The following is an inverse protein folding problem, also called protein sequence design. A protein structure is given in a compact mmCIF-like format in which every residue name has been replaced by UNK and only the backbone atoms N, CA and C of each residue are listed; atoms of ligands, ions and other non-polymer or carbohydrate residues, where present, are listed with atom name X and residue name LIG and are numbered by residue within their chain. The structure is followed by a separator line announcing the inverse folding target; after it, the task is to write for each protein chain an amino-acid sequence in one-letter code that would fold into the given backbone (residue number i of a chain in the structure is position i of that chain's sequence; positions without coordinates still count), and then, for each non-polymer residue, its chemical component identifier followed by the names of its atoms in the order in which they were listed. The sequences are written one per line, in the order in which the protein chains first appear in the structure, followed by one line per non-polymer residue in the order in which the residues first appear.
data_IF_460155705529
#
_entry.id   IF_460155705529
#
_cell.length_a   1.000
_cell.length_b   1.000
_cell.length_c   1.000
_cell.angle_alpha   90.00
_cell.angle_beta   90.00
_cell.angle_gamma   90.00
#
_symmetry.space_group_name_H-M   'P 1'
#
loop_
_entity.id
_entity.type
_entity.pdbx_description
1 polymer ?
#
# COMPACT_ATOMS: atom_id res chain seq x y z
N UNK A 1 56.40 -30.77 -56.34
CA UNK A 1 55.54 -31.49 -56.15
C UNK A 1 55.33 -31.81 -54.92
N UNK A 2 55.76 -32.25 -54.08
CA UNK A 2 55.81 -32.71 -52.76
C UNK A 2 55.54 -32.02 -51.32
N UNK A 3 55.67 -30.59 -51.84
CA UNK A 3 55.43 -29.62 -50.92
C UNK A 3 53.88 -29.73 -50.89
N UNK A 4 53.52 -28.85 -51.72
CA UNK A 4 51.86 -28.24 -52.34
C UNK A 4 50.99 -29.67 -52.00
N UNK A 5 51.02 -30.55 -52.24
CA UNK A 5 50.58 -31.98 -51.93
C UNK A 5 50.18 -31.91 -50.04
N UNK A 6 51.55 -31.45 -49.47
CA UNK A 6 51.21 -31.75 -48.24
C UNK A 6 50.36 -30.48 -47.59
N UNK A 7 50.98 -29.47 -47.70
CA UNK A 7 50.20 -27.99 -47.72
C UNK A 7 48.50 -28.43 -48.06
N UNK A 8 48.01 -29.28 -49.29
CA UNK A 8 46.92 -29.23 -49.77
C UNK A 8 45.56 -30.20 -48.22
N UNK A 9 46.65 -31.07 -48.17
CA UNK A 9 46.53 -32.41 -47.32
C UNK A 9 46.24 -31.72 -45.87
N UNK A 10 47.54 -30.82 -45.33
CA UNK A 10 46.95 -30.19 -44.07
C UNK A 10 46.18 -29.23 -44.42
N UNK A 11 45.49 -28.31 -45.10
CA UNK A 11 44.39 -27.74 -45.02
C UNK A 11 43.34 -28.27 -45.26
N UNK A 12 42.97 -29.74 -45.93
CA UNK A 12 42.05 -30.53 -45.86
C UNK A 12 41.46 -31.15 -44.48
N UNK A 13 42.46 -31.45 -44.32
CA UNK A 13 42.28 -32.14 -42.35
C UNK A 13 42.30 -31.05 -41.49
N UNK A 14 42.55 -29.72 -41.53
CA UNK A 14 42.10 -28.74 -40.72
C UNK A 14 40.84 -28.28 -41.13
N UNK A 15 40.25 -27.85 -42.32
CA UNK A 15 39.06 -28.19 -42.61
C UNK A 15 37.79 -29.45 -42.03
N UNK A 16 38.14 -30.49 -42.27
CA UNK A 16 37.36 -31.38 -41.59
C UNK A 16 37.44 -31.32 -40.19
N UNK A 17 38.72 -31.56 -39.60
CA UNK A 17 38.47 -30.95 -38.16
C UNK A 17 37.89 -30.27 -37.67
N UNK A 18 37.60 -28.74 -38.66
CA UNK A 18 37.10 -27.87 -38.09
C UNK A 18 35.88 -27.87 -38.13
N UNK A 19 34.72 -28.67 -39.32
CA UNK A 19 33.87 -29.21 -39.17
C UNK A 19 33.52 -30.40 -38.58
N UNK A 20 33.87 -30.70 -37.36
CA UNK A 20 33.51 -31.89 -36.25
C UNK A 20 32.91 -31.45 -35.28
N UNK A 21 33.26 -29.93 -34.53
CA UNK A 21 32.64 -28.97 -33.83
C UNK A 21 31.26 -28.25 -34.15
N UNK A 22 30.77 -28.91 -35.54
CA UNK A 22 29.06 -28.61 -35.83
C UNK A 22 28.43 -29.47 -35.67
N UNK A 23 28.24 -30.10 -34.12
CA UNK A 23 27.13 -30.82 -34.27
C UNK A 23 25.88 -30.16 -34.02
N UNK A 24 25.15 -30.45 -35.56
CA UNK A 24 23.87 -29.95 -35.56
C UNK A 24 23.00 -31.18 -35.01
N UNK A 25 22.13 -30.48 -33.54
CA UNK A 25 21.54 -31.20 -32.26
C UNK A 25 20.41 -32.22 -33.39
N UNK A 26 19.98 -33.34 -33.13
CA UNK A 26 19.13 -34.76 -33.57
C UNK A 26 17.64 -34.28 -33.23
N UNK A 27 17.10 -33.82 -34.59
CA UNK A 27 15.95 -34.19 -34.23
C UNK A 27 14.65 -34.16 -33.30
N UNK A 28 14.60 -32.58 -32.89
CA UNK A 28 13.41 -31.52 -32.72
C UNK A 28 13.96 -30.54 -33.46
N UNK A 29 12.62 -29.87 -33.67
CA UNK A 29 13.32 -28.49 -34.11
C UNK A 29 14.18 -27.46 -33.78
N UNK A 30 15.12 -28.05 -33.02
CA UNK A 30 16.24 -27.60 -32.36
C UNK A 30 16.25 -26.24 -31.60
N UNK A 31 14.30 -26.20 -30.58
CA UNK A 31 13.89 -25.27 -30.33
C UNK A 31 13.63 -25.08 -29.34
N UNK A 32 13.87 -24.71 -28.25
CA UNK A 32 13.91 -25.12 -26.73
C UNK A 32 12.46 -23.86 -26.80
N UNK A 33 11.46 -24.41 -26.24
CA UNK A 33 10.01 -23.29 -25.98
C UNK A 33 9.95 -22.68 -24.33
N UNK A 34 9.90 -21.56 -24.22
CA UNK A 34 9.98 -21.24 -22.89
C UNK A 34 8.32 -21.13 -23.17
N UNK A 35 7.62 -22.19 -22.09
CA UNK A 35 6.08 -21.80 -21.55
C UNK A 35 5.71 -20.81 -20.94
N UNK A 36 6.10 -20.83 -20.14
CA UNK A 36 5.80 -19.80 -18.44
C UNK A 36 7.23 -19.28 -17.95
N UNK A 37 6.83 -18.16 -17.27
CA UNK A 37 7.93 -18.10 -16.44
C UNK A 37 6.99 -17.03 -15.46
N UNK A 38 7.43 -17.47 -13.94
CA UNK A 38 7.42 -16.72 -12.91
C UNK A 38 8.19 -16.35 -11.93
N UNK A 39 7.99 -14.94 -11.82
CA UNK A 39 7.18 -13.39 -12.10
C UNK A 39 6.66 -13.44 -13.45
N UNK A 40 5.34 -13.16 -13.93
CA UNK A 40 5.35 -12.72 -15.28
C UNK A 40 6.06 -11.59 -15.68
N UNK A 41 6.67 -11.01 -16.93
CA UNK A 41 6.74 -9.51 -17.30
C UNK A 41 5.90 -8.69 -17.51
N UNK A 42 6.08 -7.48 -16.39
CA UNK A 42 4.82 -6.49 -15.69
C UNK A 42 4.77 -6.86 -14.36
N UNK A 43 5.05 -8.07 -13.86
CA UNK A 43 4.30 -8.22 -12.58
C UNK A 43 4.50 -7.19 -10.80
N UNK A 44 3.93 -6.72 -10.58
CA UNK A 44 3.99 -6.45 -9.39
C UNK A 44 3.83 -6.93 -7.95
N UNK A 45 4.43 -6.71 -6.89
CA UNK A 45 3.97 -6.99 -5.64
C UNK A 45 4.78 -8.45 -5.47
N UNK A 46 5.63 -8.85 -6.00
CA UNK A 46 6.29 -10.43 -6.03
C UNK A 46 7.10 -10.11 -4.93
N UNK A 47 6.97 -11.51 -3.85
CA UNK A 47 7.59 -11.11 -2.49
C UNK A 47 9.02 -11.72 -2.52
N UNK A 48 9.65 -10.82 -1.20
CA UNK A 48 11.24 -10.66 -1.51
C UNK A 48 11.90 -11.96 -0.70
N UNK A 49 11.28 -12.70 0.02
CA UNK A 49 11.66 -13.90 0.68
C UNK A 49 12.30 -15.30 -0.62
N UNK A 50 11.54 -15.26 -1.49
CA UNK A 50 12.17 -16.12 -2.08
C UNK A 50 12.15 -15.36 -3.69
N UNK A 51 12.84 -14.38 -3.84
CA UNK A 51 13.09 -13.64 -5.29
C UNK A 51 13.52 -14.34 -6.10
N UNK A 52 13.17 -14.88 -7.26
CA UNK A 52 13.40 -15.80 -8.27
C UNK A 52 12.84 -16.09 -9.05
N UNK A 53 13.40 -16.65 -10.43
CA UNK A 53 12.45 -16.42 -11.78
C UNK A 53 12.38 -18.23 -12.17
N UNK A 54 10.99 -18.34 -11.90
CA UNK A 54 10.64 -19.77 -12.20
C UNK A 54 10.44 -20.13 -13.81
N UNK A 55 11.06 -20.86 -14.53
CA UNK A 55 10.69 -20.95 -15.88
C UNK A 55 10.32 -22.20 -16.25
N UNK A 56 9.30 -22.31 -17.17
CA UNK A 56 8.72 -23.32 -17.39
C UNK A 56 8.60 -23.80 -19.14
N UNK A 57 9.07 -25.12 -19.21
CA UNK A 57 9.68 -25.89 -20.28
C UNK A 57 8.86 -26.94 -20.94
N UNK A 58 8.85 -26.93 -21.96
CA UNK A 58 8.40 -28.15 -22.83
C UNK A 58 9.76 -29.43 -22.84
N UNK A 59 10.28 -29.30 -21.54
CA UNK A 59 11.59 -30.03 -22.15
C UNK A 59 12.11 -30.80 -20.81
N UNK A 60 13.49 -31.34 -20.93
CA UNK A 60 13.57 -32.01 -19.40
C UNK A 60 15.09 -31.52 -18.82
N UNK A 61 15.16 -31.20 -17.45
CA UNK A 61 16.93 -30.31 -17.19
C UNK A 61 17.14 -30.91 -15.98
N UNK A 62 18.21 -31.48 -16.29
CA UNK A 62 18.92 -32.68 -14.79
C UNK A 62 20.24 -31.63 -14.38
N UNK A 63 20.48 -31.96 -13.45
CA UNK A 63 21.81 -31.05 -13.06
C UNK A 63 23.45 -31.86 -13.53
N UNK A 64 22.96 -33.20 -13.47
CA UNK A 64 23.90 -33.91 -13.69
C UNK A 64 24.45 -33.87 -15.02
N UNK A 65 23.00 -33.84 -16.37
CA UNK A 65 23.84 -33.32 -17.51
C UNK A 65 24.14 -31.66 -17.88
N UNK A 66 23.44 -31.07 -17.04
CA UNK A 66 23.58 -29.34 -17.44
C UNK A 66 24.66 -28.79 -16.74
N UNK A 67 25.14 -29.26 -15.53
CA UNK A 67 25.66 -28.90 -14.29
C UNK A 67 26.17 -27.03 -14.19
N UNK A 68 26.66 -26.78 -14.72
CA UNK A 68 27.04 -25.24 -14.84
C UNK A 68 26.66 -24.73 -16.27
N UNK A 69 26.27 -25.16 -17.78
CA UNK A 69 25.77 -24.88 -18.65
C UNK A 69 25.28 -23.50 -18.96
N UNK A 70 24.74 -23.80 -18.30
CA UNK A 70 23.16 -22.35 -17.98
C UNK A 70 23.69 -21.25 -17.22
N UNK A 71 24.83 -21.49 -16.39
CA UNK A 71 24.60 -20.26 -15.04
C UNK A 71 25.13 -18.84 -15.92
N UNK A 72 25.48 -18.94 -16.98
CA UNK A 72 25.92 -17.96 -17.74
C UNK A 72 25.13 -17.36 -18.84
N UNK A 73 23.95 -18.03 -18.93
CA UNK A 73 23.11 -18.26 -19.81
C UNK A 73 21.50 -17.41 -18.85
N UNK A 74 22.02 -16.95 -18.02
CA UNK A 74 20.66 -16.27 -17.18
C UNK A 74 21.40 -14.74 -16.48
N UNK A 75 20.66 -13.93 -16.72
CA UNK A 75 21.01 -12.69 -15.84
C UNK A 75 20.12 -12.05 -14.96
N UNK A 76 19.96 -11.87 -13.97
CA UNK A 76 19.13 -11.00 -12.90
C UNK A 76 19.85 -9.52 -12.32
N UNK A 77 19.09 -8.71 -12.87
CA UNK A 77 19.51 -7.04 -12.66
C UNK A 77 19.03 -6.60 -12.01
N UNK A 78 19.28 -5.54 -10.99
CA UNK A 78 18.63 -4.55 -10.03
C UNK A 78 18.10 -3.50 -11.35
N UNK A 79 17.11 -2.17 -10.38
CA UNK A 79 17.07 -1.39 -10.97
C UNK A 79 18.22 -0.53 -11.68
N UNK A 80 19.06 -0.19 -11.19
CA UNK A 80 19.90 0.50 -11.52
C UNK A 80 21.19 -0.83 -12.78
N UNK A 81 20.33 -1.60 -12.98
CA UNK A 81 21.08 -2.70 -14.03
C UNK A 81 22.74 -3.09 -13.68
N UNK A 82 22.90 -3.68 -12.19
CA UNK A 82 23.83 -3.67 -11.64
C UNK A 82 23.19 -5.63 -11.58
N UNK A 83 24.29 -6.38 -11.86
CA UNK A 83 23.94 -7.90 -11.85
C UNK A 83 23.80 -8.40 -10.65
N UNK A 84 23.05 -8.89 -10.20
CA UNK A 84 22.72 -10.12 -8.90
C UNK A 84 23.27 -11.47 -8.73
N UNK A 85 24.15 -12.08 -7.82
CA UNK A 85 24.38 -13.52 -7.79
C UNK A 85 22.97 -14.36 -8.41
N UNK A 86 23.20 -15.03 -8.93
CA UNK A 86 22.27 -15.85 -9.27
C UNK A 86 22.32 -17.53 -8.88
N UNK A 87 21.38 -18.43 -8.69
CA UNK A 87 22.08 -20.08 -9.05
C UNK A 87 20.76 -20.32 -9.91
N UNK A 88 21.15 -21.34 -11.08
CA UNK A 88 20.29 -22.01 -11.92
C UNK A 88 20.09 -23.74 -10.79
N UNK A 89 19.27 -23.82 -10.73
CA UNK A 89 18.29 -25.42 -10.06
C UNK A 89 16.96 -25.67 -10.91
N UNK A 90 17.30 -26.98 -11.19
CA UNK A 90 16.81 -27.89 -11.81
C UNK A 90 15.73 -28.87 -11.33
N UNK A 91 14.47 -28.45 -11.07
CA UNK A 91 13.62 -29.28 -10.54
C UNK A 91 13.35 -30.95 -10.29
N UNK A 92 13.67 -31.47 -9.33
CA UNK A 92 13.52 -33.17 -9.43
C UNK A 92 12.18 -33.39 -9.26
N UNK A 93 11.54 -32.94 -8.68
CA UNK A 93 9.90 -33.22 -8.64
C UNK A 93 8.74 -32.40 -9.99
N UNK A 94 9.56 -31.45 -10.58
CA UNK A 94 8.80 -30.92 -12.06
C UNK A 94 9.71 -31.40 -12.89
N UNK A 95 9.68 -32.40 -13.89
CA UNK A 95 10.14 -32.08 -15.06
C UNK A 95 9.81 -30.80 -15.96
N UNK A 96 11.23 -29.91 -16.41
CA UNK A 96 10.31 -28.86 -17.41
C UNK A 96 10.91 -27.82 -16.16
N UNK A 97 10.78 -27.81 -14.79
CA UNK A 97 10.73 -26.23 -14.11
C UNK A 97 12.16 -26.01 -14.01
N UNK A 98 12.42 -24.56 -14.25
CA UNK A 98 14.16 -24.41 -14.05
C UNK A 98 13.93 -23.21 -12.71
N UNK A 99 14.44 -23.35 -11.88
CA UNK A 99 14.51 -21.81 -10.71
C UNK A 99 15.64 -21.37 -10.60
N UNK A 100 15.29 -20.02 -11.30
CA UNK A 100 16.64 -19.15 -11.14
C UNK A 100 16.66 -18.25 -9.71
N UNK A 101 17.35 -18.44 -8.63
CA UNK A 101 17.31 -18.02 -7.53
C UNK A 101 18.56 -17.22 -7.52
N UNK A 102 17.94 -15.82 -6.44
CA UNK A 102 19.23 -14.67 -5.79
C UNK A 102 20.39 -15.66 -4.47
N UNK A 103 21.62 -15.29 -5.17
CA UNK A 103 22.29 -16.81 -4.57
C UNK A 103 22.50 -15.88 -2.68
N UNK A 104 22.07 -15.85 -1.89
CA UNK A 104 21.44 -15.41 -0.85
C UNK A 104 23.11 -15.08 -0.13
N UNK A 105 23.87 -16.65 -0.05
CA UNK A 105 25.32 -16.65 0.30
C UNK A 105 26.39 -15.46 -0.45
N UNK A 106 25.86 -14.92 -1.33
CA UNK A 106 26.50 -13.68 -1.72
C UNK A 106 26.32 -12.39 -1.37
N UNK A 107 25.44 -12.25 -0.78
CA UNK A 107 24.72 -11.32 -0.31
C UNK A 107 25.57 -9.92 0.63
N UNK A 108 25.76 -8.89 0.42
CA UNK A 108 26.01 -7.71 1.21
C UNK A 108 25.36 -6.64 1.04
N UNK A 109 25.43 -5.88 1.93
CA UNK A 109 24.50 -4.38 2.54
C UNK A 109 24.39 -3.93 0.72
N UNK A 110 25.58 -3.95 -0.19
CA UNK A 110 25.31 -3.52 -1.70
C UNK A 110 24.79 -4.31 -2.24
N UNK A 111 24.48 -5.29 -1.99
CA UNK A 111 24.33 -6.52 -2.85
C UNK A 111 23.01 -7.53 -2.38
N UNK A 112 21.96 -6.67 -1.92
CA UNK A 112 20.79 -7.86 -1.97
C UNK A 112 19.39 -7.47 -2.53
N UNK A 113 18.35 -8.21 -2.25
CA UNK A 113 17.26 -7.58 -2.76
C UNK A 113 16.25 -6.78 -1.71
N UNK A 114 15.87 -5.60 -2.64
CA UNK A 114 15.10 -4.44 -1.68
C UNK A 114 13.68 -4.43 -2.13
N UNK A 115 12.88 -4.42 -1.56
CA UNK A 115 11.80 -3.69 -1.63
C UNK A 115 10.94 -2.76 -2.20
N UNK A 116 9.75 -3.19 -3.27
CA UNK A 116 9.47 -1.66 -4.07
C UNK A 116 10.80 -1.12 -4.93
N UNK A 117 11.32 -2.73 -5.66
CA UNK A 117 12.39 -2.41 -6.65
C UNK A 117 11.83 -2.75 -7.70
N UNK A 118 12.13 -2.03 -9.09
CA UNK A 118 12.35 -3.30 -10.41
C UNK A 118 13.38 -4.01 -10.46
N UNK A 119 13.21 -5.06 -11.12
CA UNK A 119 14.10 -5.87 -11.29
C UNK A 119 13.75 -6.50 -12.61
N UNK A 120 15.39 -6.98 -13.26
CA UNK A 120 14.91 -7.17 -15.08
C UNK A 120 15.90 -8.76 -14.90
N UNK A 121 14.90 -9.36 -15.48
CA UNK A 121 15.76 -11.05 -15.65
C UNK A 121 15.90 -10.80 -17.22
N UNK A 122 16.84 -11.81 -17.50
CA UNK A 122 17.48 -12.12 -19.07
C UNK A 122 17.87 -13.35 -18.54
N UNK A 123 17.29 -13.92 -20.14
CA UNK A 123 17.54 -15.52 -20.43
C UNK A 123 18.24 -15.54 -21.87
N UNK A 124 19.49 -16.03 -21.95
CA UNK A 124 19.95 -16.06 -23.46
C UNK A 124 19.41 -17.25 -24.38
N UNK A 125 19.44 -17.25 -25.43
CA UNK A 125 19.31 -17.74 -26.79
C UNK A 125 20.04 -19.05 -26.88
N UNK A 126 20.87 -19.10 -26.15
CA UNK A 126 22.00 -20.27 -25.45
C UNK A 126 21.55 -20.91 -24.43
N UNK A 127 20.68 -20.64 -24.01
CA UNK A 127 20.18 -21.71 -22.83
C UNK A 127 19.54 -22.97 -23.39
N UNK A 128 20.16 -23.89 -22.82
CA UNK A 128 19.70 -25.37 -23.52
C UNK A 128 19.39 -26.17 -22.45
N UNK A 129 18.68 -27.31 -22.80
CA UNK A 129 18.27 -28.56 -22.32
C UNK A 129 19.01 -30.10 -22.12
N UNK A 130 18.67 -30.58 -21.42
CA UNK A 130 19.68 -32.01 -21.80
C UNK A 130 19.81 -32.35 -22.71
N UNK A 131 19.23 -32.75 -23.78
CA UNK A 131 19.63 -33.03 -25.08
C UNK A 131 20.15 -32.45 -26.50
N UNK A 132 20.52 -30.21 -25.68
CA UNK A 132 21.43 -29.80 -26.34
C UNK A 132 20.23 -28.64 -27.42
N UNK A 133 18.65 -28.89 -27.23
CA UNK A 133 18.17 -28.03 -27.79
C UNK A 133 18.62 -26.69 -26.87
N UNK A 134 18.15 -25.60 -27.77
CA UNK A 134 18.55 -24.62 -27.58
C UNK A 134 17.07 -23.48 -27.73
N UNK A 135 17.33 -22.00 -26.41
CA UNK A 135 16.14 -21.52 -26.85
C UNK A 135 15.70 -20.70 -27.78
N UNK A 136 16.94 -20.36 -28.69
CA UNK A 136 17.31 -19.89 -29.92
C UNK A 136 16.74 -18.20 -29.97
N UNK A 137 16.40 -17.70 -28.86
CA UNK A 137 15.76 -16.26 -28.90
C UNK A 137 16.09 -15.83 -27.70
N UNK A 138 16.84 -14.53 -27.18
CA UNK A 138 16.74 -13.77 -26.13
C UNK A 138 15.34 -13.47 -25.78
N UNK A 139 15.18 -13.75 -23.74
CA UNK A 139 13.94 -13.18 -23.51
C UNK A 139 14.24 -12.42 -22.01
N UNK A 140 13.30 -11.33 -22.05
CA UNK A 140 13.43 -10.20 -20.96
C UNK A 140 12.31 -10.30 -20.09
N UNK A 141 12.46 -10.45 -18.91
CA UNK A 141 11.28 -10.24 -18.05
C UNK A 141 11.60 -8.94 -17.19
N UNK A 142 10.83 -7.95 -16.90
CA UNK A 142 10.58 -7.11 -15.61
C UNK A 142 9.35 -7.32 -14.65
N UNK A 143 10.11 -7.14 -13.23
CA UNK A 143 9.25 -7.41 -12.21
C UNK A 143 9.34 -6.73 -11.08
N UNK A 144 8.48 -6.19 -10.41
CA UNK A 144 8.58 -5.14 -9.47
C UNK A 144 8.05 -6.18 -7.90
N UNK A 145 9.41 -5.63 -6.69
CA UNK A 145 9.11 -6.39 -5.88
C UNK A 145 7.95 -5.79 -4.94
N UNK A 146 7.07 -6.59 -3.69
CA UNK A 146 6.20 -5.69 -3.03
C UNK A 146 6.66 -4.76 -1.83
N UNK A 147 6.30 -3.74 -1.69
CA UNK A 147 6.51 -2.37 -0.75
C UNK A 147 5.77 -3.51 0.48
N UNK A 148 6.59 -4.12 1.39
CA UNK A 148 5.91 -4.60 2.37
C UNK A 148 5.63 -3.36 3.58
N UNK A 149 6.47 -2.25 3.71
CA UNK A 149 6.85 -1.30 4.71
C UNK A 149 5.61 -0.39 4.24
N UNK A 150 5.28 0.05 3.31
CA UNK A 150 3.83 0.69 2.99
C UNK A 150 2.36 -0.10 3.21
N UNK A 151 2.92 -1.27 3.53
CA UNK A 151 1.75 -2.23 3.67
C UNK A 151 1.68 -2.61 5.26
N UNK A 152 2.67 -2.56 5.90
CA UNK A 152 2.74 -2.48 7.88
C UNK A 152 2.13 -1.52 8.22
N UNK A 153 2.84 -0.02 7.14
CA UNK A 153 2.36 1.14 8.20
C UNK A 153 0.70 1.81 8.16
N UNK A 154 0.19 0.78 7.19
CA UNK A 154 -1.64 1.23 6.71
C UNK A 154 -2.00 0.31 8.17
N UNK A 155 -1.11 -1.38 8.68
CA UNK A 155 -2.37 -1.75 9.42
C UNK A 155 -1.38 -1.48 10.84
N UNK A 156 -0.31 -1.07 10.88
CA UNK A 156 -0.18 -0.18 12.18
C UNK A 156 -1.53 1.01 12.64
N UNK A 157 -1.14 2.02 11.39
CA UNK A 157 -2.07 2.89 11.70
C UNK A 157 -3.23 2.33 11.79
N UNK A 158 -3.72 1.52 11.31
CA UNK A 158 -5.04 0.64 11.61
C UNK A 158 -5.80 0.32 13.21
N UNK A 159 -4.37 -0.22 13.45
CA UNK A 159 -4.15 -1.09 14.94
C UNK A 159 -3.95 0.03 15.76
N UNK A 160 -3.71 1.39 15.80
CA UNK A 160 -3.03 2.15 16.73
C UNK A 160 -4.62 3.33 16.54
N UNK A 161 -5.07 3.42 15.28
CA UNK A 161 -6.21 3.84 15.38
C UNK A 161 -7.28 3.16 16.17
N UNK A 162 -7.77 1.87 15.77
CA UNK A 162 -8.60 1.24 16.60
C UNK A 162 -7.92 1.10 18.49
N UNK A 163 -6.59 0.60 18.73
CA UNK A 163 -6.38 0.67 20.27
C UNK A 163 -6.14 2.22 20.76
N UNK A 164 -6.87 3.35 19.74
CA UNK A 164 -7.09 5.03 20.07
C UNK A 164 -7.92 5.07 20.51
N UNK A 165 -9.27 4.38 19.92
CA UNK A 165 -10.63 4.79 20.22
C UNK A 165 -10.79 4.00 21.45
N UNK A 166 -10.59 2.72 21.48
CA UNK A 166 -11.10 1.77 22.92
C UNK A 166 -10.23 2.62 23.76
N UNK A 167 -8.93 2.91 24.15
CA UNK A 167 -8.35 3.84 25.30
C UNK A 167 -9.17 5.02 25.42
N UNK A 168 -9.45 5.62 24.39
CA UNK A 168 -10.66 6.93 24.59
C UNK A 168 -11.63 6.44 25.25
N UNK A 169 -12.38 5.41 24.97
CA UNK A 169 -13.55 5.19 24.89
C UNK A 169 -13.41 4.16 26.42
N UNK A 170 -12.35 3.98 26.89
CA UNK A 170 -12.20 3.13 28.35
C UNK A 170 -12.06 4.40 29.41
N UNK A 171 -11.39 5.24 28.92
CA UNK A 171 -10.67 6.79 29.60
C UNK A 171 -12.27 7.17 29.70
N UNK A 172 -12.70 7.30 28.72
CA UNK A 172 -14.12 7.99 28.90
C UNK A 172 -15.53 7.07 30.08
N UNK A 173 -15.30 6.11 30.31
CA UNK A 173 -15.81 4.85 30.83
C UNK A 173 -15.78 4.90 31.99
N UNK A 174 -14.04 5.23 32.07
CA UNK A 174 -13.54 5.09 33.76
C UNK A 174 -13.68 6.24 34.31
N UNK A 175 -13.76 7.73 33.71
CA UNK A 175 -14.74 8.95 34.05
C UNK A 175 -15.96 9.10 34.14
N UNK A 176 -16.81 8.14 33.54
CA UNK A 176 -18.03 7.82 33.73
C UNK A 176 -17.95 7.14 35.21
N UNK A 177 -17.47 6.05 35.49
CA UNK A 177 -17.89 5.31 36.47
C UNK A 177 -17.41 6.14 37.31
N UNK A 178 -16.35 7.02 37.75
CA UNK A 178 -15.51 7.64 38.71
C UNK A 178 -16.28 8.68 39.27
N UNK A 179 -17.35 9.37 38.70
CA UNK A 179 -18.05 10.27 38.13
C UNK A 179 -19.43 9.72 39.18
N UNK A 180 -20.01 8.56 38.51
CA UNK A 180 -20.97 8.20 39.55
C UNK A 180 -20.72 7.16 40.70
N UNK A 181 -19.55 7.21 41.40
CA UNK A 181 -19.10 6.59 42.40
C UNK A 181 -18.89 7.98 43.23
N UNK A 182 -18.57 8.83 42.87
CA UNK A 182 -18.36 10.23 43.40
C UNK A 182 -19.84 11.08 43.82
N UNK A 183 -20.97 10.87 42.98
CA UNK A 183 -22.09 11.46 43.19
C UNK A 183 -23.11 10.38 44.33
N UNK A 184 -22.51 9.20 44.56
CA UNK A 184 -22.75 8.72 45.67
C UNK A 184 -22.63 8.30 47.07
N UNK A 185 -21.40 9.18 46.91
CA UNK A 185 -20.50 10.10 48.35
C UNK A 185 -20.97 11.47 48.43
N UNK A 186 -21.22 12.04 47.86
CA UNK A 186 -21.99 13.23 47.88
C UNK A 186 -23.72 13.14 48.58
N UNK A 187 -23.79 12.74 49.26
CA UNK A 187 -24.86 12.77 49.96
C UNK A 187 -24.63 13.25 51.51
N UNK A 188 -24.54 14.60 51.72
CA UNK A 188 -24.45 15.91 52.45
C UNK A 188 -25.41 15.14 53.66
N UNK A 189 -25.38 14.84 54.51
CA UNK A 189 -26.09 14.70 55.46
C UNK A 189 -25.97 15.95 56.33
N UNK A 190 -27.25 16.53 56.54
CA UNK A 190 -27.90 18.11 56.64
C UNK A 190 -27.40 18.27 57.86
N UNK A 191 -28.03 17.75 59.16
CA UNK A 191 -27.62 17.14 60.73
C UNK A 191 -25.83 17.56 60.97
N UNK A 192 -24.79 17.00 60.23
CA UNK A 192 -23.65 17.21 60.55
C UNK A 192 -22.85 18.44 60.19
N UNK A 193 -23.33 18.93 58.64
CA UNK A 193 -22.78 20.19 58.52
C UNK A 193 -22.98 21.36 59.10
N UNK A 194 -24.77 21.68 59.72
CA UNK A 194 -25.18 22.48 60.90
C UNK A 194 -24.68 22.80 61.92
N UNK A 195 -24.15 21.35 62.57
CA UNK A 195 -23.63 21.32 63.76
C UNK A 195 -22.23 22.09 63.75
N UNK A 196 -21.35 21.83 62.43
CA UNK A 196 -20.00 22.55 62.07
C UNK A 196 -19.23 23.56 61.54
N UNK A 197 -20.80 24.53 61.14
CA UNK A 197 -20.79 25.37 60.43
C UNK A 197 -21.69 27.00 60.94
N UNK A 198 -22.71 26.62 61.67
CA UNK A 198 -23.04 27.51 62.82
C UNK A 198 -24.53 27.82 62.13
N UNK A 199 -24.68 27.19 60.78
CA UNK A 199 -25.51 28.29 59.54
C UNK A 199 -26.73 27.71 59.87
N UNK A 200 -28.40 27.92 59.55
CA UNK A 200 -30.06 27.20 59.56
C UNK A 200 -29.52 26.46 58.24
N UNK A 201 -29.79 25.01 58.75
CA UNK A 201 -30.54 23.84 57.71
C UNK A 201 -31.19 24.48 56.46
N UNK A 202 -32.16 25.34 56.63
CA UNK A 202 -32.63 26.02 55.46
C UNK A 202 -31.88 26.47 54.27
N UNK A 203 -31.33 27.61 54.75
CA UNK A 203 -29.65 27.99 53.74
C UNK A 203 -28.82 27.13 52.76
N UNK A 204 -28.57 25.83 53.56
CA UNK A 204 -27.90 24.66 53.58
C UNK A 204 -28.74 23.83 52.09
N UNK A 205 -29.54 24.09 52.27
CA UNK A 205 -30.47 22.96 50.95
C UNK A 205 -30.77 23.89 50.22
N UNK A 206 -31.06 24.99 50.12
CA UNK A 206 -31.37 25.96 49.15
C UNK A 206 -30.32 26.25 48.32
N UNK A 207 -28.50 26.17 49.09
CA UNK A 207 -27.64 26.41 48.22
C UNK A 207 -27.16 25.05 47.44
N UNK A 208 -27.82 23.66 48.11
CA UNK A 208 -27.42 22.76 47.56
C UNK A 208 -28.86 22.67 46.18
N UNK A 209 -29.95 22.56 46.78
CA UNK A 209 -30.87 22.81 45.52
C UNK A 209 -30.44 23.75 44.32
N UNK A 210 -29.68 24.41 44.53
CA UNK A 210 -29.56 25.43 43.44
C UNK A 210 -27.95 24.78 42.58
N UNK A 211 -26.78 24.60 43.49
CA UNK A 211 -25.72 23.81 43.01
C UNK A 211 -26.31 22.90 41.73
N UNK A 212 -27.61 21.76 42.54
CA UNK A 212 -28.09 20.86 41.75
C UNK A 212 -28.84 21.19 40.28
N UNK A 213 -29.54 22.46 40.39
CA UNK A 213 -30.42 22.90 39.41
C UNK A 213 -29.43 23.25 37.74
N UNK A 214 -28.01 24.40 38.99
CA UNK A 214 -26.94 24.36 37.76
C UNK A 214 -26.15 23.39 37.10
N UNK A 215 -26.01 22.19 37.45
CA UNK A 215 -25.43 20.80 37.16
C UNK A 215 -26.35 20.08 36.14
N UNK A 216 -27.85 20.22 36.66
CA UNK A 216 -28.89 19.39 35.80
C UNK A 216 -29.21 20.55 34.60
N UNK A 217 -28.77 21.37 34.50
CA UNK A 217 -28.68 22.71 33.33
C UNK A 217 -27.92 22.12 32.56
N UNK A 218 -26.71 22.41 33.41
CA UNK A 218 -25.31 22.02 32.52
C UNK A 218 -25.56 20.09 31.83
N UNK A 219 -25.95 19.57 32.35
CA UNK A 219 -26.21 18.01 32.33
C UNK A 219 -26.94 18.19 30.67
N UNK A 220 -28.05 18.57 31.22
CA UNK A 220 -28.44 18.72 29.81
C UNK A 220 -28.65 19.70 28.38
N UNK A 221 -27.89 20.60 28.49
CA UNK A 221 -26.68 21.01 27.24
C UNK A 221 -26.36 20.50 26.73
N UNK A 222 -25.21 19.32 27.78
CA UNK A 222 -24.47 18.52 26.72
C UNK A 222 -25.18 17.14 26.18
N UNK A 223 -25.97 16.68 26.67
CA UNK A 223 -26.96 15.64 26.36
C UNK A 223 -27.72 15.88 25.08
N UNK A 224 -28.39 17.49 25.09
CA UNK A 224 -28.84 17.84 23.61
C UNK A 224 -27.64 18.30 22.63
N UNK A 225 -26.45 18.13 22.77
CA UNK A 225 -24.91 18.40 21.91
C UNK A 225 -24.37 16.91 21.59
N UNK A 226 -24.49 16.24 22.14
CA UNK A 226 -24.03 14.34 22.25
C UNK A 226 -25.06 13.94 20.92
N UNK A 227 -26.57 14.18 21.09
CA UNK A 227 -27.17 13.42 20.55
C UNK A 227 -27.13 14.06 18.77
N UNK A 228 -26.49 14.66 18.25
CA UNK A 228 -26.50 15.64 16.95
C UNK A 228 -24.92 14.72 16.10
N UNK A 229 -24.55 13.97 16.59
CA UNK A 229 -23.17 13.46 16.25
C UNK A 229 -22.98 11.96 16.17
N UNK A 230 -23.85 11.18 16.08
CA UNK A 230 -24.12 9.91 16.18
C UNK A 230 -24.73 9.17 14.83
N UNK A 231 -24.54 9.30 13.72
CA UNK A 231 -24.62 9.10 12.54
C UNK A 231 -23.89 9.01 11.73
N UNK A 232 -22.78 7.64 12.12
CA UNK A 232 -21.74 7.46 11.31
C UNK A 232 -22.25 5.87 10.71
N UNK A 233 -22.98 5.92 9.54
CA UNK A 233 -23.16 4.66 8.74
C UNK A 233 -22.53 5.40 7.49
N UNK A 234 -21.07 4.26 7.41
CA UNK A 234 -20.26 4.50 6.38
C UNK A 234 -21.42 4.02 4.81
N UNK A 235 -21.75 4.85 3.69
CA UNK A 235 -22.51 4.95 3.00
C UNK A 235 -21.79 4.40 1.89
N UNK A 236 -20.51 4.53 1.75
CA UNK A 236 -19.56 4.59 0.48
C UNK A 236 -19.41 5.60 -0.47
N UNK A 237 -20.50 6.59 0.22
CA UNK A 237 -20.27 7.75 -0.77
C UNK A 237 -18.71 8.68 0.45
N UNK A 238 -17.61 9.32 -0.65
CA UNK A 238 -16.91 10.67 0.20
C UNK A 238 -17.94 11.69 0.33
N UNK A 239 -18.20 11.87 1.47
CA UNK A 239 -18.87 13.06 2.01
C UNK A 239 -17.36 14.21 1.40
N UNK A 240 -18.26 15.50 1.14
CA UNK A 240 -16.83 16.36 1.44
C UNK A 240 -17.63 17.59 2.00
N UNK A 241 -16.47 17.92 2.98
CA UNK A 241 -16.62 19.18 4.04
C UNK A 241 -17.93 20.45 3.81
N UNK A 242 -17.90 20.30 2.53
CA UNK A 242 -19.22 21.75 1.83
C UNK A 242 -18.72 22.34 0.31
N UNK A 243 -19.83 22.24 -0.26
CA UNK A 243 -19.86 22.89 -1.75
C UNK A 243 -18.42 23.95 -2.12
N UNK A 244 -17.26 23.41 -2.93
CA UNK A 244 -15.96 23.79 -3.32
C UNK A 244 -16.25 24.14 -4.34
N UNK A 245 -16.07 25.30 -4.52
CA UNK A 245 -16.33 26.07 -6.07
C UNK A 245 -15.27 25.53 -7.39
N UNK A 246 -16.00 25.41 -8.75
CA UNK A 246 -15.09 25.02 -9.50
C UNK A 246 -13.65 25.52 -9.93
N UNK A 247 -13.51 26.73 -9.10
CA UNK A 247 -11.93 27.35 -9.69
C UNK A 247 -10.84 26.56 -8.71
N UNK A 248 -11.30 26.04 -7.59
CA UNK A 248 -10.59 25.38 -6.45
C UNK A 248 -9.98 24.40 -7.23
N UNK A 249 -10.31 23.55 -8.07
CA UNK A 249 -9.97 22.61 -8.94
C UNK A 249 -9.65 22.75 -10.23
N UNK A 250 -9.46 24.13 -10.24
CA UNK A 250 -8.20 24.66 -11.72
C UNK A 250 -9.18 24.93 -12.70
N UNK A 251 -10.60 24.81 -12.45
CA UNK A 251 -11.72 25.26 -13.44
C UNK A 251 -11.59 27.05 -14.47
N UNK A 252 -11.55 26.98 -15.47
CA UNK A 252 -11.62 28.48 -15.44
C UNK A 252 -12.79 29.02 -15.81
N UNK A 253 -13.90 27.93 -15.96
CA UNK A 253 -15.19 28.18 -16.80
C UNK A 253 -16.05 29.20 -15.34
N UNK A 254 -16.56 30.30 -16.63
CA UNK A 254 -17.15 31.47 -15.75
C UNK A 254 -18.47 31.78 -15.55
N UNK A 255 -19.85 30.96 -15.19
CA UNK A 255 -20.68 30.84 -15.46
C UNK A 255 -21.85 32.18 -15.23
N UNK A 256 -21.29 33.03 -14.82
CA UNK A 256 -22.20 34.39 -14.45
C UNK A 256 -23.20 33.74 -12.90
N UNK A 257 -23.00 32.71 -12.84
CA UNK A 257 -24.11 32.35 -11.58
C UNK A 257 -23.85 32.81 -9.93
N UNK A 258 -22.42 33.53 -9.97
CA UNK A 258 -22.05 34.15 -8.81
C UNK A 258 -22.74 35.90 -8.80
N UNK A 259 -22.12 36.78 -9.57
CA UNK A 259 -22.76 37.65 -9.95
C UNK A 259 -24.37 37.67 -9.89
N UNK A 260 -25.07 36.66 -10.60
CA UNK A 260 -26.27 36.78 -9.78
C UNK A 260 -26.65 36.12 -8.68
N UNK A 261 -25.95 35.34 -7.59
CA UNK A 261 -26.60 35.03 -6.64
C UNK A 261 -26.14 36.61 -5.36
N UNK A 262 -24.93 37.34 -6.14
CA UNK A 262 -24.84 38.44 -5.00
C UNK A 262 -25.33 39.62 -5.03
N UNK A 263 -25.89 39.60 -6.27
CA UNK A 263 -26.88 40.66 -6.85
C UNK A 263 -28.33 40.47 -5.85
N UNK A 264 -28.67 39.14 -5.88
CA UNK A 264 -30.00 38.21 -4.84
C UNK A 264 -29.33 38.82 -3.63
N UNK A 265 -28.74 38.70 -2.73
CA UNK A 265 -27.98 39.02 -1.67
C UNK A 265 -28.24 40.60 -1.32
N UNK A 266 -27.74 40.99 -2.18
CA UNK A 266 -27.43 42.43 -2.41
C UNK A 266 -29.24 43.02 -2.33
N UNK A 267 -30.03 42.51 -3.14
CA UNK A 267 -31.51 43.21 -3.25
C UNK A 267 -31.76 42.64 -1.97
N UNK A 268 -31.38 41.16 -1.40
CA UNK A 268 -32.37 40.93 -0.51
C UNK A 268 -32.36 41.47 1.06
N UNK A 269 -30.75 41.98 1.35
CA UNK A 269 -30.57 43.26 2.37
C UNK A 269 -30.79 44.43 2.03
N UNK A 270 -31.29 44.96 1.23
CA UNK A 270 -31.84 46.15 0.87
C UNK A 270 -32.57 45.82 0.93
N UNK A 271 -34.04 44.91 0.99
CA UNK A 271 -34.75 44.65 1.23
C UNK A 271 -35.72 44.75 2.57
N UNK A 272 -34.54 43.75 3.48
CA UNK A 272 -34.64 43.81 5.17
C UNK A 272 -34.14 44.93 5.08
N UNK A 273 -33.34 46.04 4.83
CA UNK A 273 -32.95 47.42 5.48
C UNK A 273 -34.21 48.37 4.93
N UNK A 274 -35.09 48.11 4.13
CA UNK A 274 -36.19 49.19 3.68
C UNK A 274 -37.13 48.44 4.68
N UNK A 275 -37.01 47.37 5.20
CA UNK A 275 -38.30 46.82 6.35
C UNK A 275 -38.34 47.51 7.57
N UNK A 276 -36.87 47.10 7.98
CA UNK A 276 -36.22 47.77 9.29
C UNK A 276 -36.43 49.41 9.56
N UNK A 277 -36.47 50.42 8.55
CA UNK A 277 -36.48 51.82 8.43
C UNK A 277 -38.40 51.84 8.57
N UNK A 278 -39.26 50.92 7.40
CA UNK A 278 -40.67 51.27 7.68
C UNK A 278 -41.20 50.74 9.11
N UNK A 279 -40.36 49.90 9.78
CA UNK A 279 -40.56 49.82 11.26
C UNK A 279 -40.29 50.84 12.12
N UNK A 280 -39.39 51.72 11.85
CA UNK A 280 -39.11 52.62 13.11
C UNK A 280 -39.50 54.23 12.54
N UNK A 281 -40.85 53.98 11.74
CA UNK A 281 -41.75 55.30 11.41
C UNK A 281 -42.56 54.88 12.06
N UNK A 282 -43.06 54.14 12.43
CA UNK A 282 -44.67 54.07 13.43
C UNK A 282 -44.68 54.31 14.53
N UNK A 283 -42.94 55.07 15.60
CA UNK A 283 -43.20 55.49 16.21
C UNK A 283 -42.64 57.04 16.43
N UNK A 284 -43.52 57.88 15.94
CA UNK A 284 -43.87 59.43 16.32
C UNK A 284 -45.17 59.63 15.56
N UNK A 285 -46.20 59.52 17.19
CA UNK A 285 -47.40 60.51 17.18
C UNK A 285 -48.06 60.05 18.46
#
# INVERSE_FOLDING_TARGET
MKRIGRILSLTVILTVLATMFCFAAPSGDGTLVLNDTYPKDGATGTAVENMGVKLYFDATFTQEKLKNANENAVMLLDEQGKKLPTQVLYSVQEPGVVLVLFDNTKQTDDIKINQNEEYTFKISKDFRDDDGNTLGKEETISFKTLNQSANMAINTAMMFGVFGVMMIMTARNAKKKGEQQNQKEEKVNPYKEAKKTGKSVEEIVEKDQKEKAKRAAKAAKKAAAEEDDDDYYDDGNYHVKGPRPIAAAGGRYITGRKAIAEAKKAEEERRKAQKAKAKGKGKKK
#
